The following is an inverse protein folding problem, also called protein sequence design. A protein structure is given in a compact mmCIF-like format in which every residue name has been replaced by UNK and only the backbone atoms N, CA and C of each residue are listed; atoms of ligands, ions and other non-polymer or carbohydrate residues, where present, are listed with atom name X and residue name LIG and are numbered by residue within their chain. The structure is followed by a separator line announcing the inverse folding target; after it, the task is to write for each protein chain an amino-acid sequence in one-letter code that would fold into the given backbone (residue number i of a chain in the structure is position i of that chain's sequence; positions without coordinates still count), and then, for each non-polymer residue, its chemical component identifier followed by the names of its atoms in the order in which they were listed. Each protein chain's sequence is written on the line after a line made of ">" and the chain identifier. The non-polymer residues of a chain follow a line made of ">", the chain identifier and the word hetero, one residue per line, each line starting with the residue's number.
data_IF_480540945158
#
_entry.id   IF_480540945158
#
_cell.length_a   1.000
_cell.length_b   1.000
_cell.length_c   1.000
_cell.angle_alpha   90.00
_cell.angle_beta   90.00
_cell.angle_gamma   90.00
#
_symmetry.space_group_name_H-M   'P 1'
#
loop_
_entity.id
_entity.type
_entity.pdbx_description
1 polymer ?
#
# COMPACT_ATOMS: atom_id res chain seq x y z
N UNK A 1 -59.07 -5.93 -14.22
CA UNK A 1 -57.51 -6.38 -14.79
C UNK A 1 -56.61 -5.63 -14.71
N UNK A 2 -55.47 -5.78 -13.17
CA UNK A 2 -54.39 -5.78 -13.29
C UNK A 2 -53.01 -5.82 -14.77
N UNK A 3 -51.94 -5.37 -15.14
CA UNK A 3 -50.87 -5.09 -13.48
C UNK A 3 -50.50 -4.30 -13.70
N UNK A 4 -49.54 -3.74 -12.20
CA UNK A 4 -48.81 -2.93 -11.85
C UNK A 4 -47.45 -2.82 -12.46
N UNK A 5 -46.44 -1.98 -12.26
CA UNK A 5 -45.17 -2.23 -13.23
C UNK A 5 -44.28 -1.08 -12.29
N UNK A 6 -44.07 -1.27 -11.09
CA UNK A 6 -42.78 -0.86 -10.70
C UNK A 6 -41.58 -1.12 -10.95
N UNK A 7 -40.95 -0.12 -11.66
CA UNK A 7 -39.78 -0.25 -12.40
C UNK A 7 -38.44 0.23 -11.19
N UNK A 8 -38.55 -1.46 -10.99
CA UNK A 8 -37.36 -1.95 -9.95
C UNK A 8 -35.99 -1.63 -11.00
N UNK A 9 -35.46 -0.26 -10.59
CA UNK A 9 -33.86 0.11 -11.53
C UNK A 9 -33.47 -1.27 -10.87
N UNK A 10 -32.16 -1.75 -12.08
CA UNK A 10 -31.25 -2.74 -11.54
C UNK A 10 -30.45 -2.31 -10.31
N UNK A 11 -30.75 -3.21 -9.16
CA UNK A 11 -30.30 -3.06 -8.10
C UNK A 11 -28.53 -3.35 -8.44
N UNK A 12 -27.74 -2.92 -8.47
CA UNK A 12 -25.76 -3.04 -8.96
C UNK A 12 -25.74 -3.84 -7.40
N UNK A 13 -26.23 -4.97 -7.14
CA UNK A 13 -25.37 -5.52 -5.70
C UNK A 13 -24.10 -5.76 -5.40
N UNK A 14 -24.18 -4.35 -4.67
CA UNK A 14 -22.74 -3.90 -4.23
C UNK A 14 -21.61 -4.86 -3.61
N UNK A 15 -22.06 -5.99 -3.63
CA UNK A 15 -21.01 -7.10 -2.73
C UNK A 15 -20.30 -8.39 -3.80
N UNK A 16 -20.28 -8.33 -5.13
CA UNK A 16 -19.23 -8.63 -5.92
C UNK A 16 -17.98 -9.01 -5.32
N UNK A 17 -17.42 -9.08 -4.22
CA UNK A 17 -16.14 -9.90 -3.21
C UNK A 17 -15.23 -10.55 -4.43
N UNK A 18 -14.49 -9.37 -5.40
CA UNK A 18 -13.63 -9.78 -6.38
C UNK A 18 -12.59 -10.20 -5.51
N UNK A 19 -12.40 -11.68 -6.00
CA UNK A 19 -11.43 -12.48 -5.27
C UNK A 19 -10.43 -12.65 -5.89
N UNK A 20 -9.77 -11.96 -6.58
CA UNK A 20 -8.62 -11.99 -7.65
C UNK A 20 -8.03 -11.30 -6.50
N UNK A 21 -6.37 -10.85 -7.19
CA UNK A 21 -5.11 -10.18 -7.09
C UNK A 21 -5.85 -8.72 -6.19
N UNK A 22 -5.35 -8.35 -5.07
CA UNK A 22 -6.10 -7.01 -4.53
C UNK A 22 -4.96 -5.80 -5.54
N UNK A 23 -5.66 -4.71 -5.55
CA UNK A 23 -4.96 -3.52 -6.34
C UNK A 23 -4.05 -3.11 -4.80
N UNK A 24 -3.43 -2.32 -4.67
CA UNK A 24 -2.74 -1.58 -3.66
C UNK A 24 -2.91 0.02 -4.10
N UNK A 25 -2.39 0.35 -3.10
CA UNK A 25 -2.65 1.97 -2.98
C UNK A 25 -1.71 2.76 -2.16
N UNK A 26 -0.07 3.25 -2.32
CA UNK A 26 0.57 3.54 -1.80
C UNK A 26 0.50 4.85 -1.37
N UNK A 27 0.47 5.70 -0.52
CA UNK A 27 0.40 7.11 -0.07
C UNK A 27 1.35 7.67 0.07
N UNK A 28 1.92 9.44 -0.53
CA UNK A 28 2.75 10.06 -0.38
C UNK A 28 2.89 10.30 1.13
N UNK A 29 3.98 9.63 1.72
CA UNK A 29 4.73 10.09 3.37
C UNK A 29 5.16 11.91 3.00
N UNK A 30 4.86 12.27 4.03
CA UNK A 30 5.17 14.02 4.05
C UNK A 30 6.65 13.77 4.12
N UNK A 31 7.78 15.36 3.95
CA UNK A 31 8.43 15.16 3.53
C UNK A 31 9.38 15.08 2.45
N UNK A 32 10.54 15.49 2.19
CA UNK A 32 11.76 15.74 1.08
C UNK A 32 11.86 14.40 0.30
N UNK A 33 12.48 13.32 1.53
CA UNK A 33 12.45 12.22 0.94
C UNK A 33 11.22 11.17 0.65
N UNK A 34 9.45 12.08 1.29
CA UNK A 34 8.70 11.29 0.90
C UNK A 34 8.01 10.46 -0.85
N UNK A 35 8.56 11.27 -1.52
CA UNK A 35 8.67 10.71 -3.20
C UNK A 35 9.41 9.60 -3.10
N UNK A 36 10.57 9.71 -2.65
CA UNK A 36 11.25 8.67 -2.90
C UNK A 36 11.23 7.37 -2.40
N UNK A 37 10.34 7.44 -1.24
CA UNK A 37 10.08 6.35 -0.41
C UNK A 37 8.39 5.65 -1.41
N UNK A 38 7.73 6.62 -1.71
CA UNK A 38 6.94 6.14 -2.22
C UNK A 38 7.00 5.65 -3.75
N UNK A 39 8.18 6.23 -4.62
CA UNK A 39 7.88 5.09 -5.59
C UNK A 39 8.82 4.09 -5.73
N UNK A 40 9.82 3.96 -4.77
CA UNK A 40 10.90 2.73 -4.71
C UNK A 40 9.95 1.93 -3.83
N UNK A 41 9.10 2.04 -2.64
CA UNK A 41 7.75 0.96 -2.55
C UNK A 41 7.16 0.75 -3.47
N UNK A 42 6.63 1.86 -4.25
CA UNK A 42 5.92 0.94 -5.28
C UNK A 42 6.66 0.16 -6.25
N UNK A 43 7.81 0.66 -6.61
CA UNK A 43 8.53 -0.45 -7.63
C UNK A 43 8.71 -1.70 -7.04
N UNK A 44 9.14 -1.60 -5.86
CA UNK A 44 9.16 -3.14 -4.69
C UNK A 44 8.23 -4.00 -4.90
N UNK A 45 6.69 -3.31 -4.77
CA UNK A 45 5.50 -4.26 -4.89
C UNK A 45 4.98 -4.73 -6.37
N UNK A 46 5.51 -4.02 -7.01
CA UNK A 46 4.84 -3.72 -8.53
C UNK A 46 5.84 -4.93 -9.37
N UNK A 47 7.30 -5.17 -8.73
CA UNK A 47 8.36 -6.47 -8.86
C UNK A 47 7.94 -7.54 -8.24
N UNK A 48 7.11 -7.75 -7.34
CA UNK A 48 6.82 -8.70 -6.44
C UNK A 48 5.30 -9.73 -7.68
N UNK A 49 4.66 -8.87 -8.02
CA UNK A 49 3.75 -9.68 -9.26
C UNK A 49 2.75 -10.01 -8.42
N UNK A 50 2.44 -9.77 -6.72
CA UNK A 50 1.24 -10.14 -5.98
C UNK A 50 0.39 -9.33 -5.92
N UNK A 51 0.48 -8.10 -6.48
CA UNK A 51 -0.62 -7.32 -6.21
C UNK A 51 -1.14 -7.31 -7.88
N UNK A 52 -2.77 -6.58 -8.43
CA UNK A 52 -3.16 -6.65 -9.56
C UNK A 52 -2.78 -5.37 -10.15
N UNK A 53 -2.46 -4.31 -9.20
CA UNK A 53 -1.66 -3.25 -9.46
C UNK A 53 -1.28 -2.67 -8.49
N UNK A 54 -0.12 -1.28 -8.29
CA UNK A 54 -0.20 -0.48 -7.28
C UNK A 54 0.18 1.04 -7.85
N UNK A 55 -0.45 1.57 -7.16
CA UNK A 55 -0.72 2.69 -8.00
C UNK A 55 -0.38 4.11 -6.40
N UNK A 56 0.13 5.34 -7.08
CA UNK A 56 -0.17 6.17 -6.09
C UNK A 56 -0.88 7.21 -5.73
N UNK A 57 -0.95 7.31 -4.38
CA UNK A 57 -2.16 8.07 -3.92
C UNK A 57 -1.37 9.47 -3.16
N UNK A 58 -2.32 10.58 -2.82
CA UNK A 58 -1.82 11.79 -2.45
C UNK A 58 -2.42 11.57 -0.80
N UNK A 59 -3.81 11.23 -1.02
CA UNK A 59 -4.18 10.68 0.20
C UNK A 59 -5.07 9.22 0.23
N UNK A 60 -5.15 8.86 1.60
CA UNK A 60 -5.58 7.51 1.58
C UNK A 60 -7.37 6.82 1.06
N UNK A 61 -7.79 8.08 0.92
CA UNK A 61 -8.68 7.95 0.64
C UNK A 61 -9.52 8.55 -1.42
N UNK A 62 -8.41 8.85 -1.17
CA UNK A 62 -8.53 8.98 -2.95
C UNK A 62 -8.71 8.58 -4.39
N UNK A 63 -9.13 7.05 -3.88
CA UNK A 63 -9.19 5.70 -4.96
C UNK A 63 -10.08 5.03 -3.77
N UNK A 64 -11.26 4.34 -4.15
CA UNK A 64 -12.21 3.60 -4.06
C UNK A 64 -11.72 1.87 -4.70
N UNK A 65 -10.89 2.24 -5.76
CA UNK A 65 -10.55 1.25 -7.00
C UNK A 65 -9.19 0.35 -6.17
N UNK A 66 -8.86 0.75 -5.10
CA UNK A 66 -7.82 0.21 -4.47
C UNK A 66 -8.31 -1.02 -2.90
N UNK A 67 -7.78 -1.77 -3.51
CA UNK A 67 -8.68 -2.71 -2.25
C UNK A 67 -7.58 -2.54 -0.66
N UNK A 68 -6.31 -2.69 -0.66
CA UNK A 68 -5.24 -1.97 0.04
C UNK A 68 -4.76 -1.02 -0.13
N UNK A 69 -4.96 -0.12 0.85
CA UNK A 69 -3.94 1.05 1.87
C UNK A 69 -2.89 0.83 2.40
N UNK A 70 -1.84 1.41 1.88
CA UNK A 70 -0.51 1.29 2.50
C UNK A 70 -0.13 3.10 2.57
N UNK A 71 0.19 3.10 4.19
CA UNK A 71 0.30 4.57 4.32
C UNK A 71 1.53 4.38 4.85
N UNK A 72 2.33 5.45 4.52
CA UNK A 72 3.90 5.15 5.40
C UNK A 72 3.93 6.77 6.19
N UNK A 73 4.87 6.70 6.78
CA UNK A 73 5.44 7.72 7.64
C UNK A 73 6.38 7.98 8.40
N UNK A 74 7.57 9.10 8.09
CA UNK A 74 8.56 9.71 8.26
C UNK A 74 8.61 9.97 9.51
N UNK A 75 9.29 8.87 10.66
CA UNK A 75 9.78 9.27 11.73
C UNK A 75 10.78 9.92 12.23
N UNK A 76 11.74 9.51 11.56
CA UNK A 76 13.47 9.73 11.74
C UNK A 76 14.09 9.50 9.96
N UNK A 77 14.91 10.97 9.77
CA UNK A 77 15.99 10.55 8.53
C UNK A 77 17.03 11.44 9.33
N UNK A 78 18.18 11.15 8.78
CA UNK A 78 18.94 11.24 8.87
C UNK A 78 20.10 11.81 7.84
N UNK A 79 21.11 12.43 7.55
CA UNK A 79 21.69 13.20 6.33
C UNK A 79 22.62 13.24 7.05
N UNK A 80 23.68 12.64 5.87
CA UNK A 80 25.95 12.78 6.45
C UNK A 80 25.99 13.14 5.22
N UNK A 81 27.32 13.99 5.02
CA UNK A 81 28.03 14.01 3.80
C UNK A 81 28.06 12.98 2.25
N UNK A 82 27.31 11.91 2.62
CA UNK A 82 27.44 11.16 1.52
C UNK A 82 25.80 10.80 0.87
N UNK A 83 24.76 11.86 1.73
CA UNK A 83 23.35 11.96 1.44
C UNK A 83 22.45 10.78 3.09
N UNK A 84 21.63 10.42 1.94
CA UNK A 84 20.47 9.44 3.18
C UNK A 84 21.52 8.61 3.99
N UNK A 85 21.55 8.86 5.08
CA UNK A 85 22.34 7.81 6.01
C UNK A 85 21.31 6.86 6.36
N UNK A 86 20.62 6.79 7.34
CA UNK A 86 19.51 6.64 8.17
C UNK A 86 18.05 6.89 7.93
N UNK A 87 17.17 6.40 7.29
CA UNK A 87 15.37 6.63 7.30
C UNK A 87 15.11 5.36 8.81
N UNK A 88 13.74 6.26 9.20
CA UNK A 88 12.55 5.61 9.88
C UNK A 88 11.69 5.39 9.52
N UNK A 89 10.53 4.41 9.08
CA UNK A 89 9.27 4.79 8.91
C UNK A 89 8.22 3.95 9.60
N UNK A 90 7.23 4.44 9.78
CA UNK A 90 6.28 3.73 10.47
C UNK A 90 5.12 3.10 8.73
N UNK A 91 5.07 2.05 8.89
CA UNK A 91 3.55 2.05 7.78
C UNK A 91 2.51 1.31 8.74
N UNK A 92 1.73 1.98 8.04
CA UNK A 92 0.08 1.66 8.29
C UNK A 92 -0.56 1.10 7.09
N UNK A 93 -0.81 -0.32 6.97
CA UNK A 93 -1.62 -1.18 5.51
C UNK A 93 -2.90 -1.81 6.41
N UNK A 94 -3.91 -1.54 5.63
CA UNK A 94 -5.24 -2.01 5.86
C UNK A 94 -6.07 -2.15 4.20
N UNK A 95 -6.82 -3.21 4.52
CA UNK A 95 -7.68 -3.87 3.18
C UNK A 95 -9.10 -3.01 3.63
N UNK A 96 -9.49 -2.23 2.44
CA UNK A 96 -10.83 -1.44 2.56
C UNK A 96 -12.06 -1.64 3.06
N UNK A 97 -12.14 -2.90 3.20
CA UNK A 97 -13.28 -4.12 3.35
C UNK A 97 -12.90 -4.61 4.52
N UNK A 98 -12.02 -4.37 5.40
CA UNK A 98 -11.74 -5.05 6.16
C UNK A 98 -10.69 -4.28 7.19
N UNK A 99 -11.34 -3.62 8.00
CA UNK A 99 -10.33 -2.44 8.98
C UNK A 99 -9.73 -3.60 9.79
N UNK A 100 -10.24 -4.87 10.83
CA UNK A 100 -9.39 -5.22 11.29
C UNK A 100 -8.39 -6.06 11.54
N UNK A 101 -7.67 -6.11 9.76
CA UNK A 101 -6.31 -6.48 8.86
C UNK A 101 -5.71 -5.42 8.66
N UNK A 102 -5.27 -4.47 9.94
CA UNK A 102 -4.12 -3.51 9.64
C UNK A 102 -2.90 -4.17 10.04
N UNK A 103 -1.99 -3.84 9.29
CA UNK A 103 -0.31 -3.94 9.71
C UNK A 103 -0.41 -2.14 9.97
N UNK A 104 0.33 -2.50 11.22
CA UNK A 104 0.96 -1.08 11.89
C UNK A 104 2.52 -1.75 12.26
N UNK A 105 3.71 -1.42 11.62
CA UNK A 105 4.71 -1.76 11.60
C UNK A 105 5.80 -0.77 11.30
N UNK A 106 7.21 -0.50 12.60
CA UNK A 106 8.09 0.62 11.61
C UNK A 106 9.42 -0.15 11.44
N UNK A 107 10.01 0.20 10.70
CA UNK A 107 10.64 -0.26 9.53
C UNK A 107 12.16 0.66 9.55
N UNK A 108 13.54 0.42 9.98
CA UNK A 108 14.28 0.93 9.73
C UNK A 108 15.14 0.96 8.76
N UNK A 109 16.05 1.83 7.47
CA UNK A 109 17.22 1.25 7.10
C UNK A 109 18.20 2.27 7.58
N UNK A 110 19.82 1.37 6.76
CA UNK A 110 20.75 2.12 6.94
C UNK A 110 21.65 2.10 6.03
N UNK A 111 22.12 3.12 5.91
CA UNK A 111 23.00 3.02 4.03
C UNK A 111 24.25 1.92 4.89
N UNK A 112 24.85 1.84 3.90
CA UNK A 112 26.16 0.37 3.53
C UNK A 112 26.74 0.78 2.79
N UNK A 113 27.80 -0.02 2.66
CA UNK A 113 28.93 0.02 1.71
C UNK A 113 27.97 -0.41 0.15
N UNK A 114 27.09 -1.60 0.69
CA UNK A 114 26.12 -2.40 -0.42
C UNK A 114 24.83 -1.90 -0.88
N UNK A 115 24.27 -1.79 0.39
CA UNK A 115 22.50 -0.99 0.20
C UNK A 115 22.77 0.70 0.65
N UNK A 116 21.66 1.50 -0.01
CA UNK A 116 21.35 2.52 0.46
C UNK A 116 20.31 2.26 1.69
N UNK A 117 20.33 3.33 2.29
CA UNK A 117 19.13 3.34 3.67
C UNK A 117 17.91 3.25 2.94
N UNK A 118 17.44 3.54 1.98
CA UNK A 118 16.24 3.37 1.00
C UNK A 118 15.78 1.98 0.69
N UNK A 119 16.50 1.36 0.05
CA UNK A 119 16.60 -0.21 0.09
C UNK A 119 16.76 -1.34 0.94
N UNK A 120 17.58 -0.67 1.93
CA UNK A 120 17.99 -2.06 3.76
C UNK A 120 16.24 -1.53 3.97
N UNK A 121 15.43 -0.42 4.05
CA UNK A 121 14.28 -0.10 4.64
C UNK A 121 13.45 -0.95 3.32
N UNK A 122 13.31 -0.76 2.48
CA UNK A 122 11.87 -0.82 1.72
C UNK A 122 11.98 -2.45 0.95
N UNK A 123 12.88 -3.39 1.46
CA UNK A 123 13.11 -4.40 1.13
C UNK A 123 12.60 -5.44 2.30
N UNK A 124 12.45 -5.45 3.70
CA UNK A 124 11.32 -6.23 4.72
C UNK A 124 10.14 -5.87 4.53
N UNK A 125 10.34 -4.40 4.14
CA UNK A 125 8.54 -3.76 3.93
C UNK A 125 7.93 -4.22 2.85
N UNK A 126 8.39 -4.35 1.97
CA UNK A 126 7.91 -5.00 0.58
C UNK A 126 7.70 -6.64 0.55
N UNK A 127 8.07 -7.42 1.75
CA UNK A 127 8.04 -8.83 2.08
C UNK A 127 6.87 -8.49 2.93
N UNK A 128 7.19 -8.29 3.44
CA UNK A 128 5.39 -8.00 4.88
C UNK A 128 4.20 -7.84 4.51
N UNK A 129 4.16 -7.04 3.59
CA UNK A 129 2.94 -6.28 3.03
C UNK A 129 2.88 -7.59 1.64
N UNK A 130 3.54 -7.96 0.78
CA UNK A 130 3.07 -9.10 -0.54
C UNK A 130 2.55 -10.21 0.58
N UNK A 131 3.47 -11.25 1.92
CA UNK A 131 2.84 -12.08 2.47
C UNK A 131 1.85 -12.25 3.09
N UNK A 132 1.77 -10.47 3.53
CA UNK A 132 0.30 -10.32 4.06
C UNK A 132 -1.20 -10.00 3.54
N UNK A 133 -0.99 -9.52 2.39
CA UNK A 133 -1.75 -9.06 1.10
C UNK A 133 -1.89 -9.26 -0.21
N UNK A 134 -0.61 -9.65 -0.28
CA UNK A 134 -0.33 -10.16 -2.34
C UNK A 134 -1.28 -11.60 -2.48
N UNK A 135 -1.36 -12.50 -1.37
CA UNK A 135 -1.76 -13.68 -1.56
C UNK A 135 -2.93 -13.33 -1.93
N UNK A 136 -4.06 -14.60 -2.55
CA UNK A 136 -5.53 -14.66 -2.92
C UNK A 136 -5.56 -14.94 -1.51
N UNK A 137 -6.96 -15.05 -0.84
CA UNK A 137 -7.83 -15.46 0.41
C UNK A 137 -7.91 -17.07 -0.10
N UNK A 138 -6.99 -17.97 0.50
CA UNK A 138 -7.50 -19.17 0.71
C UNK A 138 -8.47 -19.21 1.67
N UNK A 139 -9.49 -19.66 0.99
CA UNK A 139 -10.77 -20.33 2.12
C UNK A 139 -11.12 -21.38 2.39
#
# INVERSE_FOLDING_TARGET
>A
MLIGACAGGPQVSANERYTGQVAAGVVRPAGATGIAVQRRLISALEASGDFAGVYPLFAPTQSSEVGVVITPSILDERHGPNGLEQLRVQVRAERQSQTRDALKKTYSGRSSARNTALDDLIQPLARDLTRRYGRKPVY
#
